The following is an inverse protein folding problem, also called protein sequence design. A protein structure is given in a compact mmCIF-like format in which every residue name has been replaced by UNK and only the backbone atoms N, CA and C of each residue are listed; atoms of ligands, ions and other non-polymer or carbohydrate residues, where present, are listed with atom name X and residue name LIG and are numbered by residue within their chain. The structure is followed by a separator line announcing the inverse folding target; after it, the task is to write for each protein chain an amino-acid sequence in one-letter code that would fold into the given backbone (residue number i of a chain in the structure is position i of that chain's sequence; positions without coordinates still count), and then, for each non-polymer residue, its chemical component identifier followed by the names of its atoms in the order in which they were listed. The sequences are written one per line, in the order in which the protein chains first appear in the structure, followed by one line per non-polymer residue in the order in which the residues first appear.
data_IF_509893015699
#
_entry.id   IF_509893015699
#
_cell.length_a   1.000
_cell.length_b   1.000
_cell.length_c   1.000
_cell.angle_alpha   90.00
_cell.angle_beta   90.00
_cell.angle_gamma   90.00
#
_symmetry.space_group_name_H-M   'P 1'
#
loop_
_entity.id
_entity.type
_entity.pdbx_description
1 polymer ?
#
# COMPACT_ATOMS: atom_id res chain seq x y z
N UNK A 1 -57.13 10.38 -77.95
CA UNK A 1 -57.24 9.19 -79.10
C UNK A 1 -56.82 8.44 -77.31
N UNK A 2 -58.25 7.78 -77.11
CA UNK A 2 -58.16 6.54 -75.94
C UNK A 2 -58.03 5.32 -76.44
N UNK A 3 -57.21 4.72 -75.62
CA UNK A 3 -56.97 3.55 -75.52
C UNK A 3 -57.14 2.65 -74.28
N UNK A 4 -58.14 2.07 -74.72
CA UNK A 4 -58.67 0.84 -73.64
C UNK A 4 -57.78 0.52 -72.73
N UNK A 5 -57.60 -0.06 -71.47
CA UNK A 5 -57.98 -1.35 -71.22
C UNK A 5 -57.26 -1.94 -69.35
N UNK A 6 -58.01 -2.55 -68.74
CA UNK A 6 -58.13 -3.82 -68.11
C UNK A 6 -57.53 -3.13 -66.74
N UNK A 7 -58.61 -3.34 -65.54
CA UNK A 7 -57.75 -3.69 -64.42
C UNK A 7 -57.59 -5.23 -64.36
N UNK A 8 -56.87 -5.25 -64.27
CA UNK A 8 -56.53 -7.01 -63.10
C UNK A 8 -56.70 -6.60 -61.74
N UNK A 9 -57.79 -7.45 -60.88
CA UNK A 9 -57.97 -7.24 -59.32
C UNK A 9 -56.37 -7.72 -58.77
N UNK A 10 -56.02 -6.66 -58.01
CA UNK A 10 -54.80 -7.08 -57.39
C UNK A 10 -55.11 -8.24 -56.07
N UNK A 11 -54.80 -9.21 -56.02
CA UNK A 11 -54.78 -10.40 -54.63
C UNK A 11 -54.65 -9.54 -53.06
N UNK A 12 -55.18 -9.36 -52.61
CA UNK A 12 -54.06 -8.70 -51.18
C UNK A 12 -54.41 -9.33 -50.24
N UNK A 13 -53.44 -10.07 -49.55
CA UNK A 13 -53.59 -11.04 -48.59
C UNK A 13 -54.15 -9.95 -47.13
N UNK A 14 -54.70 -10.78 -46.20
CA UNK A 14 -55.37 -10.27 -45.30
C UNK A 14 -53.79 -9.87 -44.23
N UNK A 15 -53.19 -8.74 -44.34
CA UNK A 15 -52.37 -7.98 -43.18
C UNK A 15 -53.09 -7.32 -41.81
N UNK A 16 -54.54 -8.96 -40.94
CA UNK A 16 -54.06 -8.51 -39.90
C UNK A 16 -52.81 -8.06 -39.13
N UNK A 17 -52.20 -7.22 -39.10
CA UNK A 17 -51.41 -7.21 -37.68
C UNK A 17 -51.87 -6.95 -36.83
N UNK A 18 -52.32 -8.01 -35.66
CA UNK A 18 -52.95 -8.31 -34.45
C UNK A 18 -52.20 -7.22 -33.82
N UNK A 19 -52.82 -6.56 -32.38
CA UNK A 19 -51.86 -5.67 -31.73
C UNK A 19 -51.19 -6.59 -31.06
N UNK A 20 -50.79 -7.31 -31.03
CA UNK A 20 -50.31 -8.76 -30.04
C UNK A 20 -48.64 -8.51 -30.76
N UNK A 21 -49.26 -8.54 -31.87
CA UNK A 21 -47.46 -8.43 -33.13
C UNK A 21 -47.10 -7.45 -32.86
N UNK A 22 -46.92 -6.60 -32.66
CA UNK A 22 -46.91 -4.96 -32.90
C UNK A 22 -46.11 -4.79 -30.91
N UNK A 23 -47.08 -5.60 -29.89
CA UNK A 23 -46.82 -5.41 -28.64
C UNK A 23 -45.53 -6.35 -28.30
N UNK A 24 -45.51 -7.71 -29.02
CA UNK A 24 -44.45 -8.11 -29.19
C UNK A 24 -42.86 -7.72 -30.26
N UNK A 25 -43.28 -7.00 -30.95
CA UNK A 25 -42.10 -6.14 -31.61
C UNK A 25 -41.49 -5.00 -31.17
N UNK A 26 -42.40 -4.62 -30.06
CA UNK A 26 -42.26 -3.09 -28.84
C UNK A 26 -40.99 -3.92 -28.06
N UNK A 27 -41.70 -4.98 -27.45
CA UNK A 27 -41.35 -5.41 -26.25
C UNK A 27 -39.61 -6.09 -26.34
N UNK A 28 -39.34 -6.93 -27.55
CA UNK A 28 -38.44 -7.51 -27.56
C UNK A 28 -36.94 -6.74 -27.43
N UNK A 29 -36.99 -5.26 -28.13
CA UNK A 29 -35.87 -4.75 -27.63
C UNK A 29 -35.88 -4.67 -26.06
N UNK A 30 -36.87 -3.88 -25.72
CA UNK A 30 -36.54 -4.08 -24.12
C UNK A 30 -36.29 -5.08 -23.13
N UNK A 31 -36.85 -6.07 -23.14
CA UNK A 31 -36.44 -7.79 -22.95
C UNK A 31 -34.55 -7.87 -23.17
N UNK A 32 -34.43 -7.29 -24.65
CA UNK A 32 -32.77 -7.93 -25.13
C UNK A 32 -32.13 -6.53 -24.25
N UNK A 33 -32.14 -5.19 -23.86
CA UNK A 33 -31.71 -4.00 -23.32
C UNK A 33 -31.67 -4.39 -21.53
N UNK A 34 -33.12 -5.14 -21.51
CA UNK A 34 -33.17 -5.18 -20.13
C UNK A 34 -32.03 -6.18 -19.61
N UNK A 35 -31.68 -7.09 -20.18
CA UNK A 35 -31.29 -8.98 -20.06
C UNK A 35 -29.44 -8.21 -20.07
N UNK A 36 -29.33 -7.52 -21.09
CA UNK A 36 -28.07 -6.89 -21.38
C UNK A 36 -27.30 -6.13 -19.90
N UNK A 37 -28.31 -5.20 -19.67
CA UNK A 37 -27.76 -4.35 -18.38
C UNK A 37 -28.13 -5.45 -17.55
N UNK A 38 -29.00 -6.08 -17.08
CA UNK A 38 -28.32 -7.36 -16.29
C UNK A 38 -27.67 -8.15 -15.98
N UNK A 39 -26.89 -8.63 -17.71
CA UNK A 39 -25.59 -9.21 -17.46
C UNK A 39 -24.44 -8.49 -17.05
N UNK A 40 -24.38 -7.16 -17.11
CA UNK A 40 -23.60 -5.52 -17.10
C UNK A 40 -23.61 -5.70 -15.46
N UNK A 41 -24.92 -5.47 -14.85
CA UNK A 41 -24.64 -5.20 -13.25
C UNK A 41 -24.30 -6.65 -12.60
N UNK A 42 -24.66 -7.94 -13.06
CA UNK A 42 -23.83 -9.05 -12.94
C UNK A 42 -22.76 -9.42 -12.70
N UNK A 43 -22.25 -8.64 -13.89
CA UNK A 43 -20.41 -8.56 -13.99
C UNK A 43 -19.87 -7.75 -12.67
N UNK A 44 -20.68 -6.63 -12.75
CA UNK A 44 -20.10 -5.93 -11.80
C UNK A 44 -20.52 -6.04 -10.40
N UNK A 45 -21.45 -6.90 -9.71
CA UNK A 45 -20.99 -7.12 -8.09
C UNK A 45 -20.16 -8.37 -8.89
N UNK A 46 -19.81 -9.08 -9.53
CA UNK A 46 -18.54 -10.17 -9.47
C UNK A 46 -17.43 -9.25 -9.20
N UNK A 47 -16.97 -7.93 -9.40
CA UNK A 47 -15.56 -6.93 -9.62
C UNK A 47 -15.94 -6.47 -7.76
N UNK A 48 -17.56 -5.64 -7.57
CA UNK A 48 -17.45 -4.54 -6.63
C UNK A 48 -17.41 -5.49 -5.40
N UNK A 49 -17.88 -7.29 -5.31
CA UNK A 49 -17.86 -7.73 -4.06
C UNK A 49 -16.64 -8.14 -3.71
N UNK A 50 -15.08 -8.79 -4.59
CA UNK A 50 -14.38 -8.88 -4.22
C UNK A 50 -13.85 -7.17 -3.62
N UNK A 51 -13.67 -6.49 -4.39
CA UNK A 51 -13.40 -5.27 -4.25
C UNK A 51 -14.04 -4.55 -2.26
N UNK A 52 -14.91 -5.06 -2.53
CA UNK A 52 -15.41 -4.68 -0.92
C UNK A 52 -15.25 -5.25 0.43
N UNK A 53 -14.90 -6.94 -0.05
CA UNK A 53 -13.96 -8.43 0.59
C UNK A 53 -12.92 -7.57 1.03
N UNK A 54 -12.20 -6.98 -0.14
CA UNK A 54 -11.00 -6.50 0.05
C UNK A 54 -10.87 -4.74 0.66
N UNK A 55 -11.77 -3.91 0.81
CA UNK A 55 -12.50 -2.89 0.96
C UNK A 55 -11.25 -2.61 2.72
N UNK A 56 -12.21 -4.06 4.33
CA UNK A 56 -11.44 -3.94 5.20
C UNK A 56 -10.11 -4.75 5.55
N UNK A 57 -9.65 -5.07 4.36
CA UNK A 57 -8.05 -5.35 4.36
C UNK A 57 -7.13 -4.14 4.14
N UNK A 58 -8.02 -3.92 3.14
CA UNK A 58 -7.28 -2.07 2.18
C UNK A 58 -7.95 -1.42 3.70
N UNK A 59 -8.56 -1.13 4.14
CA UNK A 59 -8.96 -0.17 5.19
C UNK A 59 -7.98 -0.41 6.41
N UNK A 60 -7.08 -1.59 7.15
CA UNK A 60 -6.94 -1.56 8.04
C UNK A 60 -5.14 -1.32 7.99
N UNK A 61 -4.75 -1.87 6.41
CA UNK A 61 -3.15 -1.46 5.98
C UNK A 61 -3.02 -0.03 5.59
N UNK A 62 -3.79 -0.21 4.44
CA UNK A 62 -4.18 0.33 3.17
C UNK A 62 -4.49 1.86 3.40
N UNK A 63 -5.54 2.13 4.59
CA UNK A 63 -6.35 3.14 5.07
C UNK A 63 -5.22 3.94 5.33
N UNK A 64 -4.07 3.74 5.93
CA UNK A 64 -2.39 4.09 7.02
C UNK A 64 -1.36 4.75 5.50
N UNK A 65 -1.65 3.75 5.08
CA UNK A 65 -0.87 3.99 3.67
C UNK A 65 -1.44 5.01 2.58
N UNK A 66 -2.64 4.98 2.33
CA UNK A 66 -2.79 5.89 1.59
C UNK A 66 -3.06 7.27 1.91
N UNK A 67 -3.71 7.20 3.56
CA UNK A 67 -3.45 8.60 4.16
C UNK A 67 -2.17 9.32 3.97
N UNK A 68 -0.93 8.42 4.74
CA UNK A 68 0.27 8.62 4.50
C UNK A 68 0.83 9.39 3.31
N UNK A 69 0.61 8.56 1.82
CA UNK A 69 0.54 9.15 1.34
C UNK A 69 -0.22 10.48 0.33
N UNK A 70 -1.38 10.36 0.99
CA UNK A 70 -1.98 11.74 0.72
C UNK A 70 -1.26 13.22 1.71
N UNK A 71 -0.97 12.82 3.30
CA UNK A 71 -0.42 13.68 3.76
C UNK A 71 1.33 14.19 2.69
N UNK A 72 1.96 13.13 2.36
CA UNK A 72 3.49 13.45 1.69
C UNK A 72 3.02 14.27 0.48
N UNK A 73 2.08 13.67 0.29
CA UNK A 73 1.74 14.35 -1.71
C UNK A 73 1.36 15.52 -1.06
N UNK A 74 0.63 16.39 -0.32
CA UNK A 74 1.11 17.81 -0.06
C UNK A 74 2.15 18.91 0.27
N UNK A 75 2.81 17.88 0.89
CA UNK A 75 4.28 18.60 1.22
C UNK A 75 5.26 18.12 -0.17
N UNK A 76 5.49 17.21 -0.33
CA UNK A 76 6.59 17.29 -1.74
C UNK A 76 6.18 16.50 -2.71
N UNK A 77 4.88 16.49 -2.66
CA UNK A 77 4.32 15.89 -4.63
C UNK A 77 3.90 14.28 -4.24
N UNK A 78 2.92 14.05 -5.64
CA UNK A 78 2.81 12.80 -5.23
C UNK A 78 3.67 11.45 -5.64
N UNK A 79 4.61 11.95 -6.53
CA UNK A 79 5.77 11.02 -7.18
C UNK A 79 6.56 10.79 -6.05
N UNK A 80 7.02 11.57 -5.40
CA UNK A 80 8.26 11.58 -3.90
C UNK A 80 6.99 10.53 -3.18
N UNK A 81 5.96 10.50 -2.56
CA UNK A 81 5.25 10.52 -1.98
C UNK A 81 4.77 9.29 -2.05
N UNK A 82 4.56 8.47 -3.09
CA UNK A 82 4.28 7.04 -3.73
C UNK A 82 6.02 6.57 -3.63
N UNK A 83 6.68 6.98 -4.55
CA UNK A 83 8.12 6.37 -3.92
C UNK A 83 8.65 6.24 -2.53
N UNK A 84 8.51 7.23 -1.51
CA UNK A 84 8.83 7.03 0.05
C UNK A 84 8.14 6.09 0.23
N UNK A 85 6.50 6.12 0.56
CA UNK A 85 5.77 4.72 0.96
C UNK A 85 6.18 3.49 0.42
N UNK A 86 6.47 3.49 -1.11
CA UNK A 86 7.35 2.39 -1.40
C UNK A 86 8.34 1.77 -0.94
N UNK A 87 9.13 2.47 -0.69
CA UNK A 87 10.54 2.49 -0.04
C UNK A 87 10.29 1.85 1.56
N UNK A 88 9.40 2.51 1.98
CA UNK A 88 8.97 1.99 3.74
C UNK A 88 8.52 0.92 3.48
N UNK A 89 7.62 0.14 2.68
CA UNK A 89 7.19 -0.76 2.58
C UNK A 89 7.99 -1.97 1.84
N UNK A 90 9.27 -1.33 1.12
CA UNK A 90 10.36 -2.49 1.18
C UNK A 90 10.71 -2.80 2.15
N UNK A 91 11.24 -1.44 3.19
CA UNK A 91 11.61 -2.21 4.87
C UNK A 91 11.20 -2.89 5.01
N UNK A 92 9.71 -2.76 5.51
CA UNK A 92 9.17 -3.80 6.16
C UNK A 92 9.01 -5.13 5.93
N UNK A 93 9.00 -4.99 4.22
CA UNK A 93 9.26 -5.97 3.64
C UNK A 93 9.89 -7.19 3.98
N UNK A 94 11.67 -6.52 4.47
CA UNK A 94 12.50 -7.08 4.62
C UNK A 94 11.95 -8.03 6.12
N UNK A 95 11.87 -6.96 6.96
CA UNK A 95 11.17 -7.52 8.50
C UNK A 95 10.70 -8.58 8.17
N UNK A 96 9.22 -8.32 7.41
CA UNK A 96 8.26 -9.42 7.22
C UNK A 96 8.76 -11.13 6.35
N UNK A 97 9.78 -10.69 5.60
CA UNK A 97 10.56 -12.13 4.81
C UNK A 97 11.24 -12.79 5.79
N UNK A 98 12.14 -12.15 6.75
CA UNK A 98 12.72 -13.06 7.81
C UNK A 98 12.06 -13.32 8.94
N UNK A 99 11.09 -12.77 9.58
CA UNK A 99 9.94 -13.17 10.51
C UNK A 99 9.52 -14.25 10.51
N UNK A 100 9.06 -14.62 8.78
CA UNK A 100 8.75 -15.64 8.48
C UNK A 100 9.09 -17.06 8.00
N UNK A 101 10.31 -16.68 7.64
CA UNK A 101 11.26 -17.68 7.46
C UNK A 101 11.87 -18.12 9.44
N UNK A 102 11.30 -17.53 10.00
CA UNK A 102 11.92 -18.20 11.90
C UNK A 102 10.11 -18.37 11.45
N UNK A 103 9.73 -18.39 11.03
CA UNK A 103 7.75 -19.11 11.93
C UNK A 103 6.98 -18.08 12.24
N UNK A 104 7.80 -17.10 12.40
CA UNK A 104 6.60 -16.43 13.36
C UNK A 104 5.45 -15.38 12.84
N UNK A 105 4.14 -15.49 13.35
CA UNK A 105 2.96 -15.04 12.71
C UNK A 105 3.25 -13.45 12.79
N UNK A 106 3.35 -12.69 11.76
CA UNK A 106 3.05 -11.25 11.35
C UNK A 106 1.59 -11.22 11.30
N UNK A 107 1.90 -9.64 11.73
CA UNK A 107 0.37 -8.52 11.28
C UNK A 107 0.90 -8.11 9.84
N UNK A 108 -0.48 -7.39 9.55
CA UNK A 108 -0.27 -6.07 8.58
C UNK A 108 0.76 -5.24 8.75
N UNK A 109 1.74 -4.21 8.33
CA UNK A 109 2.28 -3.25 7.96
C UNK A 109 1.38 -2.35 8.59
N UNK A 110 1.52 -1.55 9.53
CA UNK A 110 1.09 -0.01 10.17
C UNK A 110 1.78 0.94 9.52
N UNK A 111 1.17 2.04 9.01
CA UNK A 111 2.08 3.35 8.17
C UNK A 111 1.50 4.89 8.94
N UNK A 112 2.41 5.47 9.90
CA UNK A 112 2.41 6.90 10.48
C UNK A 112 2.80 7.45 9.81
N UNK A 113 1.98 8.66 9.13
CA UNK A 113 2.39 9.93 8.89
C UNK A 113 3.40 10.35 9.62
N UNK A 114 4.87 10.42 9.31
CA UNK A 114 6.32 11.32 9.98
C UNK A 114 6.93 10.35 10.56
N UNK A 115 5.91 9.28 11.69
CA UNK A 115 6.39 8.71 12.02
C UNK A 115 7.31 7.19 11.83
N UNK A 116 6.68 6.46 10.33
CA UNK A 116 7.06 5.92 9.68
C UNK A 116 6.21 4.24 9.20
N UNK A 117 6.62 3.04 9.15
CA UNK A 117 5.40 2.07 9.15
C UNK A 117 6.08 1.31 10.61
N UNK A 118 5.61 0.07 10.57
CA UNK A 118 5.82 -1.21 12.04
C UNK A 118 4.95 -1.87 11.48
N UNK A 119 5.83 -3.59 11.59
CA UNK A 119 4.76 -4.77 11.95
C UNK A 119 4.69 -4.84 12.63
N UNK A 120 2.93 -4.59 13.19
CA UNK A 120 2.53 -5.56 14.57
C UNK A 120 2.83 -7.04 14.40
N UNK A 121 3.55 -7.62 15.32
CA UNK A 121 4.09 -9.00 15.40
C UNK A 121 2.98 -9.53 16.46
N UNK A 122 2.20 -10.46 16.28
CA UNK A 122 1.62 -11.21 16.86
C UNK A 122 1.72 -12.10 17.83
N UNK A 123 3.25 -12.78 17.08
CA UNK A 123 4.02 -14.20 18.39
C UNK A 123 4.95 -13.15 18.62
N UNK A 124 5.44 -12.82 19.86
CA UNK A 124 6.96 -12.50 20.32
C UNK A 124 8.10 -13.14 20.01
N UNK A 125 9.06 -12.69 19.71
CA UNK A 125 10.19 -13.06 19.05
C UNK A 125 10.65 -14.25 20.19
N UNK A 126 11.34 -15.46 19.96
CA UNK A 126 11.25 -16.60 20.80
C UNK A 126 12.83 -16.08 21.88
N UNK A 127 13.58 -15.91 20.82
CA UNK A 127 14.86 -15.33 21.44
C UNK A 127 15.86 -13.88 21.19
N UNK A 128 16.90 -13.63 21.75
CA UNK A 128 17.21 -12.18 21.33
C UNK A 128 17.82 -12.14 19.96
N UNK A 129 18.49 -13.60 19.29
CA UNK A 129 19.15 -13.93 17.79
C UNK A 129 17.87 -13.80 17.18
N UNK A 130 16.42 -13.89 17.41
CA UNK A 130 15.68 -14.32 15.87
C UNK A 130 15.13 -12.56 16.04
N UNK A 131 15.19 -11.92 17.51
CA UNK A 131 15.01 -10.28 17.09
C UNK A 131 16.16 -9.61 16.51
N UNK A 132 16.86 -10.13 16.55
CA UNK A 132 18.06 -8.89 16.04
C UNK A 132 18.45 -9.50 14.84
N UNK A 133 17.83 -10.94 13.73
CA UNK A 133 18.29 -11.17 12.84
C UNK A 133 16.74 -10.59 11.91
N UNK A 134 15.25 -10.49 12.40
CA UNK A 134 14.62 -9.85 11.86
C UNK A 134 14.74 -8.38 12.07
N UNK A 135 15.14 -7.73 13.06
CA UNK A 135 15.93 -6.44 12.70
C UNK A 135 16.57 -6.18 11.63
N UNK A 136 18.00 -7.20 11.53
CA UNK A 136 18.81 -6.75 10.08
C UNK A 136 18.12 -6.65 9.26
N UNK A 137 16.64 -7.36 8.89
CA UNK A 137 16.18 -7.82 7.66
C UNK A 137 15.76 -6.19 6.71
N UNK A 138 15.21 -5.51 7.72
CA UNK A 138 14.57 -4.27 7.07
C UNK A 138 15.52 -3.12 6.71
N UNK A 139 16.46 -2.95 7.52
CA UNK A 139 17.39 -1.60 7.05
C UNK A 139 18.40 -2.79 5.56
N UNK A 140 18.33 -3.79 5.54
CA UNK A 140 19.10 -4.83 4.56
C UNK A 140 18.27 -4.51 2.91
N UNK A 141 16.92 -4.25 3.38
CA UNK A 141 15.93 -5.05 2.00
C UNK A 141 15.62 -3.35 1.66
N UNK A 142 15.73 -2.52 2.73
CA UNK A 142 15.47 -1.14 2.14
C UNK A 142 16.83 -0.20 1.67
N UNK A 143 17.75 -0.60 2.59
CA UNK A 143 19.18 -0.31 2.02
C UNK A 143 19.71 -0.72 0.42
N UNK A 144 19.12 -1.75 -0.12
CA UNK A 144 19.09 -2.49 -1.40
C UNK A 144 17.95 -1.36 -2.99
N UNK A 145 16.60 -1.25 -1.93
CA UNK A 145 15.61 -0.67 -2.50
C UNK A 145 16.16 0.98 -2.63
N UNK A 146 17.02 1.41 -1.85
CA UNK A 146 17.71 2.83 -2.07
C UNK A 146 18.67 2.86 -2.98
N UNK A 147 19.39 2.05 -2.80
CA UNK A 147 20.55 1.63 -3.88
C UNK A 147 19.89 1.17 -5.18
N UNK A 148 18.93 0.29 -5.37
CA UNK A 148 17.81 0.70 -6.96
C UNK A 148 17.41 2.00 -6.90
N UNK A 149 17.00 2.65 -6.47
CA UNK A 149 16.64 4.20 -6.28
C UNK A 149 17.79 4.97 -7.05
N UNK A 150 19.01 4.78 -6.33
CA UNK A 150 20.30 5.45 -6.70
C UNK A 150 20.31 5.50 -8.44
N UNK A 151 20.99 4.06 -8.35
CA UNK A 151 21.13 3.93 -9.73
C UNK A 151 19.71 4.38 -10.32
N UNK A 152 18.90 4.21 -10.54
CA UNK A 152 18.29 4.86 -11.48
C UNK A 152 18.24 6.25 -11.77
N UNK A 153 18.21 7.08 -10.54
CA UNK A 153 18.68 8.61 -10.78
C UNK A 153 19.83 9.01 -11.53
N UNK A 154 21.12 8.08 -10.88
CA UNK A 154 21.89 8.46 -11.72
C UNK A 154 21.76 7.98 -13.34
N UNK A 155 21.50 6.49 -13.98
CA UNK A 155 21.21 6.04 -15.05
C UNK A 155 20.16 7.27 -16.01
N UNK A 156 18.99 7.05 -15.78
CA UNK A 156 17.92 8.21 -15.98
C UNK A 156 18.07 10.14 -15.87
N UNK A 157 19.29 10.23 -15.37
CA UNK A 157 19.87 11.50 -14.81
C UNK A 157 18.18 12.30 -14.53
N UNK A 158 17.30 11.37 -13.22
CA UNK A 158 16.38 11.65 -12.43
C UNK A 158 16.48 12.11 -11.12
N UNK A 159 16.17 13.27 -10.39
CA UNK A 159 16.67 14.00 -9.07
C UNK A 159 15.62 13.23 -8.46
N UNK A 160 14.66 12.82 -8.77
CA UNK A 160 13.42 12.73 -7.43
C UNK A 160 13.87 10.70 -7.11
N UNK A 161 14.74 10.44 -8.24
CA UNK A 161 15.43 8.93 -7.23
C UNK A 161 16.47 9.31 -6.29
N UNK A 162 16.83 9.82 -7.04
CA UNK A 162 18.61 10.69 -5.79
C UNK A 162 17.86 10.64 -4.84
N UNK A 163 16.41 11.94 -4.53
CA UNK A 163 15.94 12.25 -3.57
C UNK A 163 15.74 11.24 -2.64
N UNK A 164 14.73 10.38 -3.06
CA UNK A 164 14.28 8.94 -2.89
C UNK A 164 15.55 8.22 -1.76
N UNK A 165 16.91 7.81 -2.77
CA UNK A 165 17.69 7.10 -1.80
C UNK A 165 18.44 7.78 -1.12
N UNK A 166 18.46 8.92 -1.03
CA UNK A 166 18.95 9.88 0.34
C UNK A 166 17.96 9.70 1.25
N UNK A 167 16.60 9.67 1.09
CA UNK A 167 15.62 9.32 2.43
C UNK A 167 15.98 8.02 2.49
N UNK A 168 15.48 6.74 1.61
CA UNK A 168 15.82 5.47 1.83
C UNK A 168 17.44 5.40 2.54
N UNK A 169 18.41 5.86 2.46
CA UNK A 169 19.71 5.45 3.13
C UNK A 169 19.40 6.34 4.58
N UNK A 170 18.94 7.56 4.50
CA UNK A 170 18.63 8.16 5.82
C UNK A 170 17.68 7.16 6.68
N UNK A 171 16.52 6.49 6.26
CA UNK A 171 15.52 6.05 7.20
C UNK A 171 16.31 4.95 7.89
N UNK A 172 17.00 3.73 6.44
CA UNK A 172 17.61 2.84 6.99
C UNK A 172 18.72 2.84 8.30
N UNK A 173 19.42 3.81 7.87
CA UNK A 173 20.65 4.51 8.89
C UNK A 173 19.67 4.90 10.52
N UNK A 174 19.05 5.66 10.27
CA UNK A 174 18.13 5.86 11.87
C UNK A 174 17.48 4.70 12.41
N UNK A 175 17.15 3.81 11.78
CA UNK A 175 16.30 2.61 12.46
C UNK A 175 17.93 2.02 12.71
N UNK A 176 18.80 2.04 12.25
CA UNK A 176 19.92 1.24 13.20
C UNK A 176 20.81 1.78 13.86
N UNK A 177 19.65 2.95 14.47
CA UNK A 177 20.67 3.43 16.13
C UNK A 177 20.09 2.71 17.08
N UNK A 178 21.31 2.15 18.19
CA UNK A 178 21.36 1.18 18.65
C UNK A 178 20.46 1.57 19.99
N UNK A 179 18.64 1.62 19.55
CA UNK A 179 18.27 2.52 20.89
C UNK A 179 16.75 1.65 20.92
N UNK A 180 15.82 1.72 21.79
CA UNK A 180 14.23 1.40 21.74
C UNK A 180 13.52 0.65 20.69
N UNK A 181 12.55 0.82 20.07
CA UNK A 181 11.49 0.18 19.37
C UNK A 181 12.51 -0.04 18.06
N UNK A 182 13.39 0.84 17.79
CA UNK A 182 14.35 1.13 16.51
C UNK A 182 14.86 -0.28 15.98
N UNK A 183 15.24 -0.61 14.62
CA UNK A 183 15.60 -2.03 14.30
C UNK A 183 17.50 -1.89 14.96
N UNK A 184 18.01 -1.04 15.27
CA UNK A 184 18.90 -1.16 15.67
C UNK A 184 19.12 -1.23 17.33
N UNK A 185 18.26 -1.12 18.08
CA UNK A 185 18.06 -1.42 19.42
C UNK A 185 17.28 -3.09 19.45
N UNK A 186 16.47 -3.83 18.41
CA UNK A 186 16.27 -4.96 18.45
C UNK A 186 17.69 -5.66 18.15
N UNK A 187 18.85 -5.21 17.32
CA UNK A 187 19.97 -6.16 17.15
C UNK A 187 20.76 -6.19 17.94
N UNK A 188 20.99 -5.16 18.99
CA UNK A 188 21.99 -5.04 20.01
C UNK A 188 21.15 -5.90 21.40
N UNK A 189 20.14 -6.21 21.56
CA UNK A 189 19.66 -7.10 22.43
C UNK A 189 20.64 -8.73 22.42
N UNK A 190 20.77 -8.36 21.16
CA UNK A 190 21.56 -10.25 21.06
C UNK A 190 23.27 -9.99 21.16
N UNK A 191 23.93 -8.65 20.91
CA UNK A 191 24.64 -8.32 20.89
C UNK A 191 25.79 -8.13 22.47
N UNK A 192 24.78 -6.95 22.83
CA UNK A 192 24.97 -6.46 24.15
C UNK A 192 23.94 -5.08 24.37
N UNK A 193 22.98 -5.12 26.03
CA UNK A 193 21.84 -4.46 25.95
C UNK A 193 22.88 -3.06 26.57
N UNK A 194 23.75 -2.92 26.53
CA UNK A 194 24.56 -1.85 27.37
C UNK A 194 25.00 -0.98 26.06
N UNK A 195 24.42 -1.01 25.12
CA UNK A 195 24.75 -0.67 23.58
C UNK A 195 23.50 0.37 23.56
N UNK A 196 22.64 0.42 23.98
CA UNK A 196 21.65 1.14 24.32
C UNK A 196 21.87 2.66 24.83
N UNK A 197 22.86 2.70 25.89
CA UNK A 197 23.19 3.75 26.25
C UNK A 197 23.58 4.98 25.44
N UNK A 198 24.88 4.40 24.28
CA UNK A 198 25.49 5.44 23.69
C UNK A 198 24.17 5.62 22.66
N UNK A 199 23.44 4.93 21.99
CA UNK A 199 21.97 5.12 21.24
C UNK A 199 21.57 5.72 21.95
N UNK A 200 21.06 6.27 23.18
CA UNK A 200 19.98 6.82 23.88
C UNK A 200 20.48 8.27 24.05
N UNK A 201 21.99 7.91 24.52
CA UNK A 201 22.66 9.54 24.22
C UNK A 201 23.04 9.91 22.96
N UNK A 202 23.37 9.15 21.88
CA UNK A 202 22.83 9.81 20.62
C UNK A 202 21.79 10.66 20.19
N UNK A 203 20.34 10.17 20.50
CA UNK A 203 19.27 10.63 20.43
C UNK A 203 18.84 11.78 20.94
N UNK A 204 19.13 12.15 22.09
CA UNK A 204 19.35 13.33 23.49
C UNK A 204 19.79 14.35 22.31
N UNK A 205 21.34 13.89 21.98
CA UNK A 205 22.47 15.32 21.43
C UNK A 205 21.46 15.46 19.76
N UNK A 206 20.67 14.32 19.09
CA UNK A 206 19.96 14.56 18.18
C UNK A 206 18.67 15.70 18.25
N UNK A 207 17.87 15.44 19.26
CA UNK A 207 16.97 15.97 19.44
C UNK A 207 17.16 17.32 20.19
N UNK A 208 18.31 17.70 21.21
CA UNK A 208 18.86 18.53 21.37
C UNK A 208 19.02 19.87 19.99
N UNK A 209 19.92 18.86 19.44
CA UNK A 209 20.28 19.81 18.17
C UNK A 209 19.65 20.40 17.15
N UNK A 210 18.40 19.40 16.92
CA UNK A 210 17.71 19.58 15.97
C UNK A 210 16.42 19.23 16.27
N UNK A 211 15.88 19.88 16.94
CA UNK A 211 14.49 20.03 17.86
C UNK A 211 13.24 19.47 17.11
N UNK A 212 12.82 18.01 17.32
CA UNK A 212 11.58 17.79 16.27
C UNK A 212 10.81 16.48 17.83
N UNK A 213 9.98 17.00 17.41
CA UNK A 213 8.79 15.77 18.07
C UNK A 213 8.62 14.47 18.28
N UNK A 214 9.07 13.81 17.02
CA UNK A 214 9.44 12.57 16.70
C UNK A 214 11.10 12.33 17.06
N UNK A 215 11.31 12.69 17.30
CA UNK A 215 13.03 12.19 18.40
C UNK A 215 12.76 12.08 19.96
N UNK A 216 12.21 13.25 20.26
CA UNK A 216 12.10 13.42 21.69
C UNK A 216 10.69 11.95 21.93
N UNK A 217 9.85 11.82 21.38
CA UNK A 217 8.92 10.53 20.85
C UNK A 217 9.56 9.69 21.51
N UNK A 218 10.54 9.17 20.23
CA UNK A 218 11.89 7.94 20.32
C UNK A 218 12.09 8.46 21.67
N UNK A 219 13.08 8.67 22.32
CA UNK A 219 13.41 9.48 23.63
C UNK A 219 12.66 8.92 24.59
N UNK A 220 11.35 9.29 24.70
CA UNK A 220 10.15 9.21 25.90
C UNK A 220 10.11 7.14 25.79
N UNK A 221 9.71 6.93 24.73
CA UNK A 221 9.41 5.76 24.60
C UNK A 221 10.14 4.55 24.31
N UNK A 222 11.61 5.16 24.63
CA UNK A 222 13.14 3.87 24.81
C UNK A 222 13.66 4.19 26.38
N UNK A 223 12.81 4.93 27.08
CA UNK A 223 12.84 4.88 28.57
C UNK A 223 13.02 3.59 28.97
N UNK A 224 11.21 2.97 28.97
CA UNK A 224 11.34 1.71 29.79
C UNK A 224 13.28 0.52 29.57
N UNK A 225 13.49 0.64 28.44
CA UNK A 225 14.56 -0.18 27.76
C UNK A 225 15.20 0.05 28.57
N UNK A 226 15.96 1.93 28.56
CA UNK A 226 17.59 2.27 29.39
C UNK A 226 17.27 1.61 30.94
N UNK A 227 16.32 2.19 31.51
CA UNK A 227 15.68 1.51 32.83
C UNK A 227 16.09 -0.03 33.01
N UNK A 228 15.70 -1.06 32.56
CA UNK A 228 16.21 -2.36 32.24
C UNK A 228 16.92 -2.79 32.10
N UNK A 229 17.81 -1.90 31.67
CA UNK A 229 19.24 -2.63 31.22
C UNK A 229 20.34 -3.61 33.03
#
# INVERSE_FOLDING_TARGET
MNLQTGTTEEYKAPTEETAWSRVKKALGPIAVVGVVIAKFFAKLKFVLLPLLKFLPILLKSGGTMLLMIWVYTQFWGWRFALGFVFLLLVHESGHLLVAKKFGLKVGAPVFIPFMGAFIALKDAPRNAWIEACVGIGGPMLGSFGALICNALGELFAAPIFIALAWFGYFLNLFNLTPVGMLDGGRIVTALSRWLWLPGFALLLWFGWKFPNFIIWLIVLLSLPRIYSL
#
